data_IF_474153339065
#
_entry.id   IF_474153339065
#
_cell.length_a   1.000
_cell.length_b   1.000
_cell.length_c   1.000
_cell.angle_alpha   90.00
_cell.angle_beta   90.00
_cell.angle_gamma   90.00
#
_symmetry.space_group_name_H-M   'P 1'
#
loop_
_entity.id
_entity.type
_entity.pdbx_description
1 polymer ?
#
# COMPACT_ATOMS: atom_id res chain seq x y z
N UNK A 1 3.25 23.92 1.01
CA UNK A 1 3.09 22.35 1.89
C UNK A 1 3.81 21.60 1.12
N UNK A 2 3.86 21.38 0.01
CA UNK A 2 4.25 19.96 -0.79
C UNK A 2 5.62 20.00 -0.73
N UNK A 3 6.36 20.66 -0.77
CA UNK A 3 8.17 20.86 -0.48
C UNK A 3 8.08 19.78 1.00
N UNK A 4 7.17 20.34 2.12
CA UNK A 4 7.00 19.81 3.19
C UNK A 4 6.98 18.32 3.16
N UNK A 5 6.02 18.16 2.88
CA UNK A 5 5.18 16.68 2.60
C UNK A 5 5.87 15.80 1.92
N UNK A 6 6.81 16.15 0.62
CA UNK A 6 8.09 15.55 0.00
C UNK A 6 8.95 15.05 0.64
N UNK A 7 9.95 16.27 1.07
CA UNK A 7 10.80 16.04 2.43
C UNK A 7 10.54 14.75 3.31
N UNK A 8 8.94 14.88 3.95
CA UNK A 8 9.08 13.86 4.72
C UNK A 8 8.74 12.52 4.62
N UNK A 9 7.94 12.42 3.01
CA UNK A 9 7.53 11.05 2.31
C UNK A 9 9.21 10.69 2.01
N UNK A 10 10.26 11.24 1.35
CA UNK A 10 11.24 10.59 1.04
C UNK A 10 12.06 10.25 1.99
N UNK A 11 12.13 11.07 3.28
CA UNK A 11 12.85 10.31 5.03
C UNK A 11 12.19 8.81 5.05
N UNK A 12 11.12 8.78 4.67
CA UNK A 12 10.40 7.28 4.83
C UNK A 12 11.42 5.99 4.21
N UNK A 13 12.09 6.52 3.35
CA UNK A 13 13.47 5.49 2.72
C UNK A 13 14.64 5.17 3.83
N UNK A 14 15.20 5.69 4.57
CA UNK A 14 15.80 5.57 5.80
C UNK A 14 15.07 4.80 7.15
N UNK A 15 14.31 4.95 6.72
CA UNK A 15 13.36 4.24 7.98
C UNK A 15 13.11 3.13 7.73
N UNK A 16 12.70 2.78 5.91
CA UNK A 16 12.38 1.56 5.28
C UNK A 16 13.76 0.35 5.86
N UNK A 17 14.97 1.03 5.43
CA UNK A 17 15.93 0.35 5.86
C UNK A 17 16.84 0.09 6.96
N UNK A 18 15.95 0.72 8.10
CA UNK A 18 16.23 0.47 9.27
C UNK A 18 15.25 -0.66 9.52
N UNK A 19 14.15 -0.85 9.33
CA UNK A 19 13.02 -2.21 10.00
C UNK A 19 13.92 -3.14 9.06
N UNK A 20 14.26 -2.99 7.91
CA UNK A 20 14.41 -4.42 6.58
C UNK A 20 13.20 -4.37 5.76
N UNK A 21 13.75 -4.63 4.62
CA UNK A 21 13.09 -5.13 3.37
C UNK A 21 13.06 -6.13 2.96
N UNK A 22 11.76 -7.21 3.26
CA UNK A 22 11.91 -8.09 2.62
C UNK A 22 11.49 -8.67 0.93
N UNK A 23 11.84 -9.44 0.66
CA UNK A 23 11.78 -9.76 -0.81
C UNK A 23 10.92 -11.05 -1.64
N UNK A 24 10.07 -10.70 -1.97
CA UNK A 24 9.41 -11.64 -2.64
C UNK A 24 8.86 -11.47 -3.78
N UNK A 25 8.41 -12.50 -4.55
CA UNK A 25 7.35 -11.67 -5.90
C UNK A 25 6.16 -11.13 -5.41
N UNK A 26 6.06 -9.84 -5.63
CA UNK A 26 4.67 -8.96 -5.25
C UNK A 26 4.31 -8.53 -6.50
N UNK A 27 2.85 -8.62 -6.88
CA UNK A 27 2.19 -8.10 -8.01
C UNK A 27 2.20 -6.55 -8.41
N UNK A 28 2.47 -5.94 -7.27
CA UNK A 28 2.29 -4.83 -6.88
C UNK A 28 1.63 -3.32 -7.61
N UNK A 29 0.60 -4.39 -8.29
CA UNK A 29 -0.77 -3.38 -8.55
C UNK A 29 -2.05 -3.92 -8.22
N UNK A 30 -1.96 -4.38 -7.07
CA UNK A 30 -3.39 -5.04 -6.35
C UNK A 30 -4.80 -4.71 -5.90
N UNK A 31 -4.76 -3.64 -7.21
CA UNK A 31 -6.19 -2.85 -7.34
C UNK A 31 -7.30 -3.77 -7.62
N UNK A 32 -8.56 -3.73 -7.00
CA UNK A 32 -9.63 -4.75 -7.27
C UNK A 32 -10.07 -5.10 -8.55
N UNK A 33 -9.68 -4.18 -9.60
CA UNK A 33 -9.94 -4.61 -10.99
C UNK A 33 -9.66 -5.94 -11.19
N UNK A 34 -8.08 -6.11 -10.55
CA UNK A 34 -6.90 -7.22 -10.95
C UNK A 34 -7.41 -8.38 -10.21
N UNK A 35 -8.50 -8.28 -9.51
CA UNK A 35 -9.10 -9.55 -9.05
C UNK A 35 -10.47 -10.48 -9.78
N UNK A 36 -10.11 -11.14 -10.27
CA UNK A 36 -11.64 -11.91 -11.31
C UNK A 36 -12.28 -12.98 -10.46
N UNK A 37 -13.37 -13.20 -9.72
CA UNK A 37 -14.30 -13.82 -9.20
C UNK A 37 -14.44 -14.87 -10.32
N UNK A 38 -14.20 -15.99 -10.27
CA UNK A 38 -14.66 -17.18 -11.19
C UNK A 38 -15.80 -17.74 -10.25
N UNK A 39 -15.87 -18.85 -11.57
CA UNK A 39 -16.89 -20.33 -10.46
C UNK A 39 -16.40 -20.61 -9.88
N UNK A 40 -15.13 -21.44 -9.60
CA UNK A 40 -14.70 -22.43 -8.82
C UNK A 40 -13.19 -21.80 -7.93
N UNK A 41 -12.61 -20.62 -8.18
CA UNK A 41 -11.78 -19.73 -7.54
C UNK A 41 -11.54 -18.38 -7.96
N UNK A 42 -11.17 -17.50 -7.42
CA UNK A 42 -10.41 -16.73 -7.47
C UNK A 42 -9.14 -16.31 -8.54
N UNK A 43 -9.32 -14.99 -9.37
CA UNK A 43 -7.47 -15.02 -10.29
C UNK A 43 -7.38 -14.07 -9.81
N UNK A 44 -5.95 -13.26 -9.91
CA UNK A 44 -5.05 -12.38 -10.06
C UNK A 44 -4.68 -12.15 -11.07
N UNK A 45 -4.96 -11.02 -12.09
CA UNK A 45 -4.26 -11.27 -13.32
C UNK A 45 -3.55 -9.42 -13.39
N UNK A 46 -3.27 -9.68 -14.86
CA UNK A 46 -2.28 -8.24 -15.02
C UNK A 46 -1.02 -7.95 -14.15
N UNK A 47 -0.10 -8.77 -14.57
CA UNK A 47 0.86 -8.72 -13.66
C UNK A 47 2.26 -7.90 -14.44
N UNK A 48 1.73 -7.18 -15.21
CA UNK A 48 2.81 -6.27 -15.87
C UNK A 48 3.88 -5.71 -14.96
N UNK A 49 3.52 -5.20 -13.90
CA UNK A 49 4.42 -4.78 -12.84
C UNK A 49 5.08 -5.67 -11.53
N UNK A 50 4.85 -6.94 -12.24
CA UNK A 50 5.33 -8.01 -11.09
C UNK A 50 7.05 -7.64 -10.69
N UNK A 51 7.14 -7.93 -9.24
CA UNK A 51 8.50 -8.06 -9.04
C UNK A 51 9.06 -8.36 -8.05
N UNK A 52 10.45 -8.28 -7.69
CA UNK A 52 10.89 -8.65 -6.23
C UNK A 52 10.59 -7.48 -5.12
N UNK A 53 9.75 -7.05 -3.98
CA UNK A 53 9.24 -6.30 -3.50
C UNK A 53 8.83 -6.64 -1.85
N UNK A 54 8.57 -6.05 -1.14
CA UNK A 54 8.31 -6.38 0.37
C UNK A 54 6.67 -6.28 0.19
N UNK A 55 6.19 -7.80 0.74
CA UNK A 55 4.65 -8.01 0.13
C UNK A 55 3.68 -7.01 1.14
N UNK A 56 4.12 -6.20 2.10
CA UNK A 56 3.43 -4.98 2.84
C UNK A 56 2.96 -4.27 1.93
N UNK A 57 3.92 -4.08 0.53
CA UNK A 57 3.64 -3.53 -0.65
C UNK A 57 2.15 -3.35 -1.08
N UNK A 58 1.82 -4.74 -1.65
CA UNK A 58 0.59 -5.36 -2.24
C UNK A 58 -0.56 -5.14 -1.16
N UNK A 59 -0.03 -5.60 0.11
CA UNK A 59 -1.42 -5.21 1.40
C UNK A 59 -1.81 -4.38 1.25
N UNK A 60 -1.16 -2.88 1.25
CA UNK A 60 -1.36 -1.71 1.37
C UNK A 60 -1.68 -1.07 0.51
N UNK A 61 -1.45 -1.59 -0.96
CA UNK A 61 -2.20 -0.95 -2.40
C UNK A 61 -3.67 -1.70 -2.34
N UNK A 62 -3.80 -3.09 -2.21
CA UNK A 62 -4.89 -3.28 -1.81
C UNK A 62 -6.18 -2.29 -0.96
N UNK A 63 -5.37 -2.61 0.58
CA UNK A 63 -6.47 -1.77 1.26
C UNK A 63 -6.22 -0.25 0.78
N UNK A 64 -6.15 0.32 -0.17
CA UNK A 64 -5.76 2.04 0.04
C UNK A 64 -6.98 2.14 -1.32
N UNK A 65 -6.82 1.08 -2.60
CA UNK A 65 -7.52 0.92 -3.95
C UNK A 65 -8.55 0.33 -3.56
N UNK A 66 -9.21 -0.26 -2.47
CA UNK A 66 -10.48 -1.02 -2.01
C UNK A 66 -11.16 -0.06 -1.24
N UNK A 67 -10.24 0.98 -0.96
CA UNK A 67 -10.99 2.10 0.35
C UNK A 67 -11.56 1.92 1.34
N UNK A 68 -11.01 0.70 2.30
CA UNK A 68 -11.72 -0.30 3.57
C UNK A 68 -11.35 1.03 4.46
N UNK A 69 -12.12 0.63 5.36
CA UNK A 69 -12.70 1.11 6.50
C UNK A 69 -11.82 0.51 7.30
N UNK A 70 -11.95 0.80 8.99
CA UNK A 70 -11.07 -0.13 9.94
C UNK A 70 -11.25 -1.30 9.76
N UNK A 71 -12.65 -1.88 9.85
CA UNK A 71 -13.39 -2.88 10.29
C UNK A 71 -12.87 -3.83 8.99
N UNK A 72 -12.84 -3.08 7.98
CA UNK A 72 -12.62 -4.01 6.81
C UNK A 72 -11.00 -4.02 6.71
N UNK A 73 -10.00 -3.39 6.87
CA UNK A 73 -9.31 -2.98 6.97
C UNK A 73 -8.42 -4.26 7.73
N UNK A 74 -8.78 -4.31 8.77
CA UNK A 74 -8.23 -5.36 10.18
C UNK A 74 -8.81 -6.66 9.87
N UNK A 75 -10.29 -6.82 9.35
CA UNK A 75 -10.37 -8.72 8.69
C UNK A 75 -9.60 -8.99 7.74
N UNK A 76 -9.00 -8.37 6.98
CA UNK A 76 -8.08 -8.50 5.53
C UNK A 76 -6.57 -8.87 5.84
N UNK A 77 -6.12 -7.77 7.08
CA UNK A 77 -5.00 -7.93 7.78
C UNK A 77 -5.17 -9.77 8.32
N UNK A 78 -6.31 -9.80 9.03
CA UNK A 78 -6.14 -11.30 10.31
C UNK A 78 -6.10 -12.51 9.09
N UNK A 79 -6.76 -12.18 7.85
CA UNK A 79 -7.18 -12.97 7.17
C UNK A 79 -5.77 -12.99 6.42
N UNK A 80 -5.09 -12.42 5.55
CA UNK A 80 -4.05 -12.72 5.31
C UNK A 80 -3.01 -13.02 6.15
N UNK A 81 -2.87 -12.69 7.53
CA UNK A 81 -1.43 -13.40 8.48
C UNK A 81 -2.55 -15.03 8.82
N UNK A 82 -3.42 -14.84 8.94
CA UNK A 82 -3.58 -16.12 9.67
C UNK A 82 -3.21 -17.28 8.96
N UNK A 83 -3.18 -17.27 7.16
CA UNK A 83 -2.67 -18.25 6.52
C UNK A 83 -1.35 -18.99 6.89
N UNK A 84 -1.11 -19.94 6.87
CA UNK A 84 -0.32 -20.73 7.13
C UNK A 84 0.53 -21.17 5.71
N UNK A 85 1.63 -20.40 5.60
CA UNK A 85 2.40 -20.73 4.32
C UNK A 85 3.52 -21.96 4.73
N UNK A 86 4.05 -22.61 4.15
CA UNK A 86 5.20 -23.63 4.24
C UNK A 86 5.53 -24.35 5.58
N UNK A 87 4.17 -24.46 6.48
CA UNK A 87 4.52 -25.18 7.61
C UNK A 87 4.96 -24.04 8.89
N UNK A 88 4.95 -22.61 8.29
CA UNK A 88 4.93 -21.33 9.43
C UNK A 88 3.24 -21.22 10.16
N UNK A 89 3.63 -21.77 11.23
CA UNK A 89 2.55 -21.46 11.80
C UNK A 89 1.71 -19.74 11.52
N UNK A 90 0.87 -19.79 11.21
CA UNK A 90 0.99 -17.95 10.82
C UNK A 90 0.09 -17.13 12.17
N UNK A 91 0.54 -15.45 12.28
CA UNK A 91 -0.09 -15.05 13.09
C UNK A 91 -1.78 -14.70 12.46
N UNK A 92 -2.31 -15.05 14.00
CA UNK A 92 -3.80 -13.61 13.67
C UNK A 92 -3.88 -12.50 13.16
N UNK A 93 -2.88 -12.04 13.59
CA UNK A 93 -2.75 -10.60 13.12
C UNK A 93 -1.27 -10.35 12.78
N UNK A 94 -0.76 -8.80 11.96
CA UNK A 94 0.57 -8.52 11.61
C UNK A 94 1.43 -8.14 12.88
N UNK A 95 2.60 -8.66 12.91
CA UNK A 95 3.39 -7.92 13.77
C UNK A 95 3.50 -6.59 13.76
N UNK A 96 4.21 -5.84 15.05
CA UNK A 96 4.44 -3.96 14.60
C UNK A 96 4.97 -3.53 13.85
N UNK A 97 6.35 -4.70 13.44
CA UNK A 97 6.74 -4.10 12.00
C UNK A 97 6.10 -4.13 10.85
N UNK A 98 5.12 -5.23 10.63
CA UNK A 98 4.41 -5.49 9.62
C UNK A 98 3.47 -4.41 9.01
N UNK A 99 2.67 -3.55 10.43
CA UNK A 99 1.54 -2.73 10.59
C UNK A 99 2.60 -1.44 10.18
N UNK A 100 3.80 -1.11 10.85
CA UNK A 100 4.55 0.26 10.49
C UNK A 100 4.52 0.13 8.50
N UNK A 101 5.19 -1.14 8.24
CA UNK A 101 5.71 -1.30 6.56
C UNK A 101 4.11 -0.76 5.81
N UNK A 102 2.88 -1.64 6.20
CA UNK A 102 2.08 -1.18 5.52
C UNK A 102 1.18 0.41 5.56
N UNK A 103 1.83 0.89 7.05
CA UNK A 103 1.24 2.59 7.09
C UNK A 103 2.25 3.13 6.20
N UNK A 104 3.57 2.81 6.05
CA UNK A 104 4.72 3.14 5.11
C UNK A 104 4.47 3.25 3.79
N UNK A 105 3.99 2.27 3.30
CA UNK A 105 3.67 2.07 1.85
C UNK A 105 2.51 2.33 1.53
N UNK A 106 1.36 2.74 2.14
CA UNK A 106 -0.10 2.99 2.29
C UNK A 106 0.40 4.79 1.96
N UNK A 107 1.61 5.40 2.36
CA UNK A 107 1.86 6.64 2.34
C UNK A 107 2.39 6.96 1.33
N UNK A 108 3.21 5.77 0.50
CA UNK A 108 4.40 6.06 -0.75
C UNK A 108 3.37 5.96 -1.81
N UNK A 109 2.55 5.29 -1.50
CA UNK A 109 1.83 4.63 -2.98
C UNK A 109 0.64 5.97 -2.99
N UNK A 110 0.27 6.06 -2.05
CA UNK A 110 -0.73 7.25 -2.12
C UNK A 110 0.30 8.85 -2.66
N UNK A 111 0.87 9.42 -2.09
CA UNK A 111 1.80 10.16 -2.90
C UNK A 111 2.73 10.00 -4.13
N UNK A 112 2.82 8.97 -4.63
CA UNK A 112 2.94 8.11 -6.31
C UNK A 112 1.94 7.86 -7.26
N UNK A 113 1.11 8.13 -6.53
CA UNK A 113 -0.27 7.99 -7.28
C UNK A 113 -1.11 9.26 -7.51
N UNK A 114 -0.85 10.01 -6.30
CA UNK A 114 -1.36 11.98 -6.58
C UNK A 114 0.06 12.50 -7.48
N UNK A 115 0.64 12.11 -7.78
CA UNK A 115 2.14 13.20 -8.48
C UNK A 115 1.93 12.18 -10.04
N UNK A 116 1.43 11.37 -10.50
CA UNK A 116 1.24 10.50 -11.48
C UNK A 116 0.02 11.22 -11.90
N UNK A 117 -1.33 11.33 -11.15
CA UNK A 117 -1.94 11.93 -11.84
C UNK A 117 -2.01 13.04 -12.45
N UNK A 118 -1.31 14.11 -11.45
CA UNK A 118 -0.52 15.51 -12.32
C UNK A 118 -0.02 15.49 -13.29
N UNK A 119 0.70 14.47 -13.36
CA UNK A 119 1.50 14.11 -15.05
C UNK A 119 0.35 13.95 -16.11
N UNK A 120 -0.04 13.05 -15.59
CA UNK A 120 -1.93 12.66 -16.76
C UNK A 120 -2.48 13.76 -17.00
N UNK A 121 -2.92 14.61 -16.27
CA UNK A 121 -3.59 15.47 -16.55
C UNK A 121 -3.07 16.97 -17.09
N UNK A 122 -1.50 17.19 -17.04
CA UNK A 122 -0.95 17.33 -18.12
C UNK A 122 -1.02 17.15 -19.38
N UNK A 123 -1.61 15.90 -19.57
CA UNK A 123 -1.51 14.95 -20.97
C UNK A 123 -3.23 15.00 -21.60
N UNK A 124 -3.92 15.88 -20.51
CA UNK A 124 -5.05 15.96 -20.72
C UNK A 124 -5.85 14.65 -20.42
N UNK A 125 -5.30 13.69 -20.00
CA UNK A 125 -6.23 12.95 -19.11
C UNK A 125 -6.78 13.39 -17.84
N UNK A 126 -8.22 13.38 -17.56
CA UNK A 126 -8.36 13.83 -16.42
C UNK A 126 -9.40 12.69 -15.16
N UNK A 127 -8.70 12.75 -14.14
CA UNK A 127 -9.10 11.35 -12.81
C UNK A 127 -9.99 12.22 -11.89
N UNK A 128 -10.47 13.21 -12.25
CA UNK A 128 -11.64 13.59 -10.64
C UNK A 128 -10.82 14.34 -9.62
N UNK A 129 -10.79 13.45 -9.05
CA UNK A 129 -10.84 14.05 -7.02
C UNK A 129 -9.99 12.93 -6.80
N UNK A 130 -9.00 12.23 -7.53
CA UNK A 130 -8.14 10.72 -7.19
C UNK A 130 -7.04 11.36 -7.13
N UNK A 131 -6.08 12.55 -8.09
CA UNK A 131 -4.89 12.94 -7.01
C UNK A 131 -4.98 13.76 -6.14
N UNK A 132 -5.91 14.57 -5.66
CA UNK A 132 -6.30 15.61 -4.79
C UNK A 132 -6.46 14.28 -3.51
N UNK A 133 -6.97 13.51 -3.44
CA UNK A 133 -7.82 13.17 -2.49
C UNK A 133 -6.23 11.87 -1.79
N UNK A 134 -5.62 11.26 -2.99
CA UNK A 134 -4.52 10.55 -3.30
C UNK A 134 -3.72 11.56 -1.97
N UNK A 135 -3.40 12.44 -2.16
CA UNK A 135 -2.22 13.46 -2.03
C UNK A 135 -2.77 14.07 -0.15
N UNK A 136 -3.92 13.97 -0.12
CA UNK A 136 -4.16 14.91 1.45
C UNK A 136 -4.28 13.22 2.23
N UNK A 137 -4.56 12.40 1.52
CA UNK A 137 -4.79 10.63 2.50
C UNK A 137 -2.84 10.93 3.10
N UNK A 138 -2.11 10.67 2.04
CA UNK A 138 -0.71 10.88 2.05
C UNK A 138 -0.26 11.96 3.08
N UNK A 139 -0.83 12.74 2.98
CA UNK A 139 -0.43 14.06 3.75
C UNK A 139 -0.81 13.60 5.54
N UNK A 140 -2.29 13.36 5.41
CA UNK A 140 -2.62 12.90 6.74
C UNK A 140 -1.81 11.39 7.43
N UNK A 141 -1.64 10.29 6.49
CA UNK A 141 -0.70 9.70 6.88
C UNK A 141 0.65 9.58 6.96
N UNK A 142 1.09 10.60 6.45
CA UNK A 142 2.92 10.90 7.23
C UNK A 142 2.72 11.32 8.18
N UNK A 143 1.94 12.23 8.64
CA UNK A 143 1.74 12.74 10.29
C UNK A 143 1.66 12.16 10.92
N UNK A 144 0.93 11.02 10.84
CA UNK A 144 0.36 10.08 11.46
C UNK A 144 1.54 9.50 12.09
N UNK A 145 2.15 9.07 10.51
CA UNK A 145 3.24 7.84 11.19
C UNK A 145 4.23 8.78 11.88
N UNK A 146 4.99 10.07 11.80
CA UNK A 146 5.69 10.66 12.49
C UNK A 146 5.15 10.57 13.89
N UNK A 147 4.21 11.10 14.21
CA UNK A 147 3.26 10.86 15.91
C UNK A 147 3.87 9.52 16.57
N UNK A 148 3.35 8.27 16.22
CA UNK A 148 3.84 6.90 16.29
C UNK A 148 4.94 6.67 16.17
N UNK A 149 5.92 6.62 15.41
CA UNK A 149 7.45 5.94 14.72
C UNK A 149 8.22 6.84 14.69
N UNK A 150 8.09 8.14 15.15
CA UNK A 150 9.25 8.56 14.75
C UNK A 150 9.43 9.72 16.38
#
# INVERSE_FOLDING_TARGET
EYPIIRRKVMALEGVLEDIGRDRYTCHNDTVPENFIKGADRNYLIDWEYAGMNDPMWDIAGHIIECDFNKDEEDLFKNKYFSIDYDLKKGSDKPSPVQEEKILLFKICQDFLWSIWTVYKEAKGVSFGDYGPMRYERAKQNVEKFYEIYM
#
